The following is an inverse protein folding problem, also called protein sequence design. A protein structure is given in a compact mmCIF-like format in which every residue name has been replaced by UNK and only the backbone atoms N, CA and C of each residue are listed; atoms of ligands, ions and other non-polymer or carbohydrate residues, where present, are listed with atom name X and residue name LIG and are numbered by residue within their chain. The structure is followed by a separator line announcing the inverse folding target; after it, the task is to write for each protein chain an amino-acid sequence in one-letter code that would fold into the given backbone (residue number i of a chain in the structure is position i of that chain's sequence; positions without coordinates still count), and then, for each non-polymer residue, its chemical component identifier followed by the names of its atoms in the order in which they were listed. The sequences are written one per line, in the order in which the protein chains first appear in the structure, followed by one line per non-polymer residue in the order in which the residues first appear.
data_IF_984158847550
#
_entry.id   IF_984158847550
#
_cell.length_a   1.000
_cell.length_b   1.000
_cell.length_c   1.000
_cell.angle_alpha   90.00
_cell.angle_beta   90.00
_cell.angle_gamma   90.00
#
_symmetry.space_group_name_H-M   'P 1'
#
loop_
_entity.id
_entity.type
_entity.pdbx_description
1 polymer ?
#
# COMPACT_ATOMS: atom_id res chain seq x y z
N UNK A 4 5.21 7.23 30.21
CA UNK A 4 3.85 7.46 29.63
C UNK A 4 3.76 8.66 28.68
N UNK A 5 3.13 8.43 27.54
CA UNK A 5 2.93 9.40 26.46
C UNK A 5 1.68 8.80 25.87
N UNK A 6 0.71 9.61 25.41
CA UNK A 6 0.31 11.03 25.24
C UNK A 6 0.67 12.14 26.22
N UNK A 7 1.01 13.29 25.63
CA UNK A 7 1.33 14.51 26.35
C UNK A 7 1.16 15.76 25.46
N UNK A 8 0.27 16.68 25.84
CA UNK A 8 0.13 17.85 24.97
C UNK A 8 1.18 18.90 25.26
N UNK A 9 1.17 19.41 26.46
CA UNK A 9 2.10 20.39 26.88
C UNK A 9 2.13 21.82 26.27
N UNK A 10 0.95 22.16 25.68
CA UNK A 10 0.82 23.41 24.90
C UNK A 10 1.06 24.61 25.77
N UNK A 11 1.71 25.64 25.22
CA UNK A 11 2.03 26.90 25.93
C UNK A 11 2.18 28.01 24.89
N UNK A 12 1.41 29.10 25.02
CA UNK A 12 1.51 30.18 24.01
C UNK A 12 2.54 31.31 24.17
N UNK A 13 3.43 31.42 23.17
CA UNK A 13 4.48 32.41 23.06
C UNK A 13 4.36 33.20 21.74
N UNK A 14 3.14 33.35 21.19
CA UNK A 14 2.96 34.05 19.91
C UNK A 14 4.08 35.02 19.62
N UNK A 15 4.15 36.10 20.36
CA UNK A 15 5.27 37.01 20.19
C UNK A 15 5.55 37.77 18.89
N UNK A 16 4.57 38.31 18.17
CA UNK A 16 5.01 39.12 17.03
C UNK A 16 5.80 38.36 15.96
N UNK A 17 5.13 37.75 14.99
CA UNK A 17 5.81 36.98 13.94
C UNK A 17 6.07 35.50 14.25
N UNK A 18 4.93 34.82 14.41
CA UNK A 18 4.83 33.40 14.64
C UNK A 18 4.78 32.88 13.21
N UNK A 19 4.28 33.72 12.29
CA UNK A 19 4.19 33.34 10.88
C UNK A 19 5.53 32.73 10.45
N UNK A 20 6.63 33.48 10.61
CA UNK A 20 7.96 32.98 10.23
C UNK A 20 8.33 31.59 10.78
N UNK A 21 8.06 31.35 12.06
CA UNK A 21 8.38 30.04 12.62
C UNK A 21 7.34 29.01 12.17
N UNK A 22 6.30 29.47 11.47
CA UNK A 22 5.27 28.58 10.97
C UNK A 22 5.76 28.00 9.65
N UNK A 23 6.22 28.88 8.78
CA UNK A 23 6.73 28.46 7.49
C UNK A 23 7.71 27.30 7.75
N UNK A 24 8.63 27.48 8.70
CA UNK A 24 9.60 26.42 8.96
C UNK A 24 8.98 25.22 9.65
N UNK A 25 8.13 25.47 10.64
CA UNK A 25 7.48 24.36 11.35
C UNK A 25 6.59 23.52 10.45
N UNK A 26 6.28 24.05 9.27
CA UNK A 26 5.44 23.33 8.31
C UNK A 26 6.29 22.62 7.26
N UNK A 27 7.29 23.32 6.72
CA UNK A 27 8.17 22.69 5.76
C UNK A 27 8.91 21.58 6.52
N UNK A 28 9.10 21.81 7.82
CA UNK A 28 9.80 20.86 8.70
C UNK A 28 9.02 19.57 8.87
N UNK A 29 7.85 19.68 9.49
CA UNK A 29 6.96 18.56 9.79
C UNK A 29 6.54 17.69 8.61
N UNK A 30 6.18 18.31 7.50
CA UNK A 30 5.76 17.58 6.31
C UNK A 30 6.74 16.44 5.97
N UNK A 31 8.04 16.74 5.86
CA UNK A 31 9.01 15.68 5.55
C UNK A 31 8.96 14.61 6.63
N UNK A 32 8.75 15.04 7.86
CA UNK A 32 8.66 14.13 8.98
C UNK A 32 7.75 12.95 8.74
N UNK A 33 6.46 13.21 8.80
CA UNK A 33 5.43 12.19 8.57
C UNK A 33 5.55 11.52 7.18
N UNK A 34 5.93 12.28 6.15
CA UNK A 34 6.05 11.66 4.83
C UNK A 34 7.11 10.55 4.86
N UNK A 35 8.30 10.88 5.34
CA UNK A 35 9.39 9.91 5.42
C UNK A 35 9.15 8.96 6.55
N UNK A 36 8.45 9.44 7.57
CA UNK A 36 8.13 8.58 8.68
C UNK A 36 7.27 7.46 8.09
N UNK A 37 6.18 7.85 7.44
CA UNK A 37 5.29 6.88 6.83
C UNK A 37 6.04 6.01 5.83
N UNK A 38 6.84 6.64 4.98
CA UNK A 38 7.61 5.91 3.99
C UNK A 38 8.40 4.77 4.66
N UNK A 39 9.03 5.04 5.80
CA UNK A 39 9.84 4.03 6.49
C UNK A 39 9.14 2.70 6.79
N UNK A 40 7.84 2.72 7.00
CA UNK A 40 7.10 1.50 7.27
C UNK A 40 7.23 0.49 6.17
N UNK A 41 7.19 0.98 4.94
CA UNK A 41 7.30 0.12 3.78
C UNK A 41 8.58 -0.68 3.60
N UNK A 42 9.67 -0.29 4.27
CA UNK A 42 10.91 -1.08 4.17
C UNK A 42 10.59 -2.38 4.88
N UNK A 43 9.83 -2.27 5.97
CA UNK A 43 9.36 -3.41 6.77
C UNK A 43 8.36 -4.49 6.27
N UNK A 44 7.40 -4.16 5.37
CA UNK A 44 6.52 -5.14 4.76
C UNK A 44 7.25 -5.76 3.62
N UNK A 45 8.08 -5.25 2.80
CA UNK A 45 8.13 -6.52 2.18
C UNK A 45 9.48 -7.13 2.05
N UNK A 46 9.85 -7.49 3.29
CA UNK A 46 11.08 -8.17 3.67
C UNK A 46 10.91 -9.67 3.63
N UNK A 47 9.78 -10.15 4.11
CA UNK A 47 9.67 -11.60 4.15
C UNK A 47 9.68 -12.15 2.75
N UNK A 48 9.01 -11.45 1.86
CA UNK A 48 8.95 -11.84 0.47
C UNK A 48 10.37 -12.13 -0.01
N UNK A 49 11.27 -11.18 0.22
CA UNK A 49 12.65 -11.33 -0.21
C UNK A 49 13.31 -12.54 0.47
N UNK A 50 12.83 -12.85 1.66
CA UNK A 50 13.33 -13.97 2.44
C UNK A 50 13.08 -15.32 1.79
N UNK A 51 11.85 -15.53 1.35
CA UNK A 51 11.40 -16.79 0.77
C UNK A 51 12.22 -17.39 -0.36
N UNK A 52 12.77 -16.58 -1.29
CA UNK A 52 13.51 -17.37 -2.27
C UNK A 52 14.80 -17.85 -1.63
N UNK A 53 15.50 -16.95 -0.88
CA UNK A 53 16.77 -17.23 -0.10
C UNK A 53 16.36 -18.37 0.85
N UNK A 54 15.45 -18.03 1.76
CA UNK A 54 14.86 -18.99 2.68
C UNK A 54 14.33 -20.06 1.76
N UNK A 55 14.28 -21.27 2.27
CA UNK A 55 13.77 -22.43 1.56
C UNK A 55 14.46 -23.01 0.33
N UNK A 56 15.79 -22.91 0.23
CA UNK A 56 16.44 -23.64 -0.85
C UNK A 56 15.96 -24.92 -0.17
N UNK A 57 16.14 -24.89 1.16
CA UNK A 57 15.72 -25.90 2.12
C UNK A 57 14.23 -26.19 1.92
N UNK A 58 13.86 -27.46 2.03
CA UNK A 58 12.48 -27.87 1.86
C UNK A 58 11.43 -27.04 2.56
N UNK A 59 11.86 -26.05 3.35
CA UNK A 59 10.95 -25.17 4.08
C UNK A 59 9.69 -24.80 3.31
N UNK A 60 9.86 -23.97 2.28
CA UNK A 60 8.75 -23.51 1.46
C UNK A 60 7.83 -24.57 0.88
N UNK A 61 6.54 -24.40 1.11
CA UNK A 61 5.53 -25.29 0.54
C UNK A 61 4.85 -24.47 -0.57
N UNK A 62 4.58 -23.22 -0.19
CA UNK A 62 3.86 -22.25 -1.00
C UNK A 62 3.07 -21.78 0.20
N UNK A 63 3.39 -22.43 1.31
CA UNK A 63 2.89 -22.20 2.68
C UNK A 63 3.36 -20.84 3.19
N UNK A 64 4.63 -20.53 2.93
CA UNK A 64 5.22 -19.28 3.38
C UNK A 64 4.26 -18.15 3.05
N UNK A 65 3.57 -18.26 1.92
CA UNK A 65 2.60 -17.24 1.57
C UNK A 65 1.59 -17.06 2.67
N UNK A 66 1.18 -18.15 3.32
CA UNK A 66 0.23 -18.06 4.41
C UNK A 66 0.93 -17.22 5.46
N UNK A 67 2.20 -17.51 5.69
CA UNK A 67 2.96 -16.76 6.68
C UNK A 67 2.95 -15.28 6.32
N UNK A 68 3.29 -14.96 5.08
CA UNK A 68 3.31 -13.57 4.67
C UNK A 68 1.93 -13.02 4.87
N UNK A 69 0.94 -13.84 4.56
CA UNK A 69 -0.47 -13.51 4.71
C UNK A 69 -0.74 -12.78 6.04
N UNK A 70 0.07 -13.07 7.05
CA UNK A 70 -0.08 -12.41 8.34
C UNK A 70 -0.17 -10.89 8.34
N UNK A 71 0.82 -10.22 7.75
CA UNK A 71 0.87 -8.75 7.70
C UNK A 71 -0.48 -8.11 7.38
N UNK A 72 -1.11 -8.63 6.35
CA UNK A 72 -2.39 -8.08 5.91
C UNK A 72 -3.54 -8.26 6.88
N UNK A 73 -3.66 -9.45 7.46
CA UNK A 73 -4.74 -9.75 8.38
C UNK A 73 -4.72 -8.79 9.57
N UNK A 74 -3.54 -8.64 10.18
CA UNK A 74 -3.35 -7.78 11.36
C UNK A 74 -3.63 -6.34 11.01
N UNK A 75 -3.10 -5.91 9.86
CA UNK A 75 -3.35 -4.55 9.39
C UNK A 75 -4.87 -4.48 9.33
N UNK A 76 -5.45 -5.61 8.94
CA UNK A 76 -6.90 -5.70 8.84
C UNK A 76 -7.63 -5.49 10.15
N UNK A 77 -7.38 -6.35 11.15
CA UNK A 77 -8.05 -6.22 12.46
C UNK A 77 -7.57 -4.95 13.13
N UNK A 78 -6.45 -4.44 12.65
CA UNK A 78 -5.81 -3.23 13.17
C UNK A 78 -6.61 -1.94 13.21
N UNK A 79 -6.93 -1.40 12.04
CA UNK A 79 -7.62 -0.13 11.99
C UNK A 79 -8.91 -0.12 12.80
N UNK A 80 -9.48 -1.29 13.02
CA UNK A 80 -10.71 -1.36 13.80
C UNK A 80 -10.61 -0.60 15.13
N UNK A 81 -9.43 -0.57 15.73
CA UNK A 81 -9.29 0.10 17.03
C UNK A 81 -8.24 1.22 17.16
N UNK A 82 -7.11 1.08 16.47
CA UNK A 82 -6.04 2.06 16.52
C UNK A 82 -6.53 3.43 16.09
N UNK A 83 -7.60 3.46 15.29
CA UNK A 83 -8.16 4.71 14.82
C UNK A 83 -8.46 5.73 15.90
N UNK A 84 -8.66 5.27 17.14
CA UNK A 84 -8.95 6.18 18.24
C UNK A 84 -7.68 6.54 19.01
N UNK A 85 -6.86 5.53 19.26
CA UNK A 85 -5.62 5.71 20.00
C UNK A 85 -4.79 6.90 19.51
N UNK A 86 -4.45 6.95 18.23
CA UNK A 86 -3.65 8.09 17.76
C UNK A 86 -4.40 9.39 18.02
N UNK A 87 -5.73 9.32 18.01
CA UNK A 87 -6.53 10.52 18.27
C UNK A 87 -6.19 11.04 19.67
N UNK A 88 -6.02 10.13 20.62
CA UNK A 88 -5.66 10.48 22.00
C UNK A 88 -4.17 10.82 22.12
N UNK A 89 -3.33 9.92 21.62
CA UNK A 89 -1.88 10.05 21.67
C UNK A 89 -1.34 11.11 20.74
N UNK A 90 -0.05 11.42 20.87
CA UNK A 90 0.52 12.43 20.01
C UNK A 90 1.36 11.93 18.84
N UNK A 91 0.94 12.34 17.63
CA UNK A 91 1.57 12.00 16.36
C UNK A 91 3.09 12.05 16.36
N UNK A 92 3.68 13.03 17.08
CA UNK A 92 5.13 13.13 17.11
C UNK A 92 5.81 11.86 17.65
N UNK A 93 5.24 11.28 18.71
CA UNK A 93 5.79 10.08 19.31
C UNK A 93 5.24 8.79 18.73
N UNK A 94 3.91 8.75 18.65
CA UNK A 94 3.17 7.59 18.18
C UNK A 94 3.60 7.01 16.84
N UNK A 95 4.06 7.85 15.93
CA UNK A 95 4.51 7.38 14.63
C UNK A 95 5.84 6.63 14.81
N UNK A 96 6.89 7.28 15.32
CA UNK A 96 8.16 6.56 15.50
C UNK A 96 7.94 5.38 16.42
N UNK A 97 7.15 5.62 17.47
CA UNK A 97 6.83 4.59 18.46
C UNK A 97 6.26 3.31 17.83
N UNK A 98 5.64 3.43 16.67
CA UNK A 98 5.07 2.26 16.03
C UNK A 98 6.04 1.60 15.07
N UNK A 99 6.64 2.43 14.21
CA UNK A 99 7.74 1.94 13.41
C UNK A 99 8.79 1.19 14.14
N UNK A 100 9.68 1.91 14.79
CA UNK A 100 10.71 1.21 15.54
C UNK A 100 10.18 0.04 16.32
N UNK A 101 8.96 0.16 16.85
CA UNK A 101 8.36 -0.96 17.55
C UNK A 101 8.25 -2.17 16.60
N UNK A 102 7.81 -1.92 15.37
CA UNK A 102 7.65 -2.97 14.36
C UNK A 102 8.96 -3.41 13.69
N UNK A 103 9.72 -2.42 13.22
CA UNK A 103 10.99 -2.65 12.53
C UNK A 103 11.97 -3.39 13.41
N UNK A 104 11.77 -3.30 14.72
CA UNK A 104 12.63 -4.00 15.65
C UNK A 104 12.25 -5.47 15.55
N UNK A 105 10.94 -5.74 15.53
CA UNK A 105 10.42 -7.12 15.46
C UNK A 105 11.00 -7.86 14.29
N UNK A 106 11.15 -7.16 13.19
CA UNK A 106 11.71 -7.79 12.03
C UNK A 106 13.08 -8.24 12.43
N UNK A 107 13.84 -7.37 13.10
CA UNK A 107 15.19 -7.74 13.53
C UNK A 107 15.16 -9.03 14.36
N UNK A 108 14.06 -9.24 15.08
CA UNK A 108 13.91 -10.46 15.89
C UNK A 108 14.09 -11.66 14.97
N UNK A 109 13.52 -11.59 13.76
CA UNK A 109 13.59 -12.68 12.78
C UNK A 109 14.92 -12.82 12.09
N UNK A 110 15.46 -11.73 11.57
CA UNK A 110 16.74 -11.80 10.87
C UNK A 110 17.92 -12.37 11.65
N UNK A 111 17.84 -12.38 12.97
CA UNK A 111 18.94 -12.88 13.80
C UNK A 111 18.79 -14.13 14.65
N UNK A 112 17.58 -14.40 15.13
CA UNK A 112 17.36 -15.55 16.00
C UNK A 112 16.79 -16.75 15.23
N UNK A 113 17.65 -17.76 14.94
CA UNK A 113 17.28 -18.97 14.22
C UNK A 113 15.91 -19.53 14.57
N UNK A 114 15.75 -20.05 15.79
CA UNK A 114 14.44 -20.59 16.18
C UNK A 114 13.32 -19.71 15.66
N UNK A 115 13.45 -18.43 15.97
CA UNK A 115 12.47 -17.43 15.57
C UNK A 115 12.22 -17.34 14.08
N UNK A 116 13.29 -17.38 13.28
CA UNK A 116 13.10 -17.26 11.83
C UNK A 116 12.72 -18.53 11.08
N UNK A 117 13.36 -19.66 11.38
CA UNK A 117 13.03 -20.90 10.67
C UNK A 117 12.20 -21.95 11.46
N UNK A 118 10.88 -21.75 11.47
CA UNK A 118 9.95 -22.65 12.16
C UNK A 118 8.65 -23.12 11.45
N UNK A 119 8.29 -22.48 10.33
CA UNK A 119 7.03 -22.75 9.60
C UNK A 119 5.79 -22.26 10.34
N UNK A 120 5.66 -20.93 10.31
CA UNK A 120 4.59 -20.17 10.93
C UNK A 120 4.76 -19.81 12.40
N UNK A 121 6.01 -19.78 12.82
CA UNK A 121 6.33 -19.27 14.13
C UNK A 121 6.29 -17.85 13.60
N UNK A 122 6.75 -17.77 12.34
CA UNK A 122 6.89 -16.56 11.52
C UNK A 122 5.53 -15.95 11.30
N UNK A 123 4.54 -16.80 11.03
CA UNK A 123 3.19 -16.32 10.86
C UNK A 123 2.99 -15.35 12.04
N UNK A 124 3.12 -15.89 13.24
CA UNK A 124 2.92 -15.15 14.49
C UNK A 124 3.82 -13.92 14.67
N UNK A 125 5.12 -14.05 14.41
CA UNK A 125 6.01 -12.90 14.55
C UNK A 125 5.58 -11.82 13.54
N UNK A 126 5.45 -12.28 12.29
CA UNK A 126 5.05 -11.43 11.18
C UNK A 126 3.74 -10.74 11.51
N UNK A 127 2.83 -11.50 12.10
CA UNK A 127 1.51 -10.99 12.46
C UNK A 127 1.58 -9.71 13.30
N UNK A 128 2.58 -9.64 14.17
CA UNK A 128 2.72 -8.45 15.01
C UNK A 128 3.09 -7.30 14.09
N UNK A 129 3.97 -7.60 13.14
CA UNK A 129 4.42 -6.61 12.20
C UNK A 129 3.19 -5.91 11.63
N UNK A 130 2.21 -6.72 11.25
CA UNK A 130 0.99 -6.16 10.71
C UNK A 130 0.33 -5.23 11.70
N UNK A 131 0.16 -5.71 12.93
CA UNK A 131 -0.46 -4.90 13.96
C UNK A 131 0.23 -3.58 14.19
N UNK A 132 1.56 -3.60 14.24
CA UNK A 132 2.32 -2.37 14.43
C UNK A 132 2.21 -1.49 13.19
N UNK A 133 2.21 -2.12 12.03
CA UNK A 133 2.14 -1.39 10.78
C UNK A 133 0.88 -0.56 10.88
N UNK A 134 -0.09 -1.09 11.61
CA UNK A 134 -1.36 -0.40 11.78
C UNK A 134 -1.22 1.02 12.28
N UNK A 135 -0.52 1.21 13.40
CA UNK A 135 -0.38 2.55 13.94
C UNK A 135 0.19 3.56 12.95
N UNK A 136 1.28 3.23 12.28
CA UNK A 136 1.86 4.15 11.32
C UNK A 136 1.10 5.26 10.59
N UNK A 137 -0.05 4.98 10.01
CA UNK A 137 -0.77 6.01 9.26
C UNK A 137 -1.69 6.98 9.94
N UNK A 138 -2.52 6.51 10.88
CA UNK A 138 -3.41 7.52 11.47
C UNK A 138 -2.84 8.72 12.24
N UNK A 139 -1.64 8.60 12.82
CA UNK A 139 -1.24 9.85 13.46
C UNK A 139 -0.92 10.74 12.27
N UNK A 140 -0.37 10.13 11.22
CA UNK A 140 -0.03 10.84 10.00
C UNK A 140 -1.29 11.55 9.57
N UNK A 141 -2.41 11.02 10.02
CA UNK A 141 -3.70 11.62 9.68
C UNK A 141 -4.02 12.79 10.57
N UNK A 142 -3.91 12.57 11.89
CA UNK A 142 -4.19 13.59 12.90
C UNK A 142 -3.34 14.82 12.60
N UNK A 143 -2.12 14.59 12.13
CA UNK A 143 -1.23 15.68 11.79
C UNK A 143 -1.84 16.53 10.69
N UNK A 144 -2.07 15.91 9.54
CA UNK A 144 -2.61 16.63 8.41
C UNK A 144 -3.82 17.47 8.73
N UNK A 145 -4.47 17.16 9.86
CA UNK A 145 -5.65 17.89 10.29
C UNK A 145 -5.16 19.22 10.84
N UNK A 146 -3.95 19.21 11.36
CA UNK A 146 -3.34 20.39 11.93
C UNK A 146 -2.45 21.17 10.96
N UNK A 147 -2.56 20.86 9.67
CA UNK A 147 -1.85 21.64 8.66
C UNK A 147 -2.71 22.91 8.49
N UNK A 148 -3.74 22.83 7.63
CA UNK A 148 -4.74 23.89 7.43
C UNK A 148 -5.88 23.55 6.45
N UNK A 149 -7.13 23.53 6.91
CA UNK A 149 -8.24 23.18 6.01
C UNK A 149 -8.31 23.87 4.65
N UNK A 150 -8.79 23.11 3.68
CA UNK A 150 -8.95 23.48 2.27
C UNK A 150 -7.59 23.62 1.58
N UNK A 151 -6.57 23.07 2.22
CA UNK A 151 -5.23 23.05 1.68
C UNK A 151 -4.88 21.56 1.65
N UNK A 152 -5.31 20.87 2.70
CA UNK A 152 -5.11 19.43 2.88
C UNK A 152 -5.21 18.59 1.60
N UNK A 153 -6.17 18.92 0.75
CA UNK A 153 -6.33 18.15 -0.49
C UNK A 153 -4.97 17.97 -1.13
N UNK A 154 -4.14 19.00 -1.05
CA UNK A 154 -2.83 18.95 -1.65
C UNK A 154 -1.80 18.12 -0.90
N UNK A 155 -1.69 18.31 0.40
CA UNK A 155 -0.71 17.56 1.15
C UNK A 155 -0.92 16.08 0.93
N UNK A 156 -2.19 15.68 0.86
CA UNK A 156 -2.57 14.27 0.69
C UNK A 156 -2.32 13.79 -0.73
N UNK A 157 -2.77 14.54 -1.73
CA UNK A 157 -2.56 14.13 -3.12
C UNK A 157 -1.21 13.40 -3.17
N UNK A 158 -0.18 14.10 -2.71
CA UNK A 158 1.18 13.56 -2.65
C UNK A 158 1.36 12.32 -1.76
N UNK A 159 0.80 12.31 -0.57
CA UNK A 159 0.99 11.20 0.34
C UNK A 159 0.47 9.80 -0.03
N UNK A 160 -0.75 9.66 -0.52
CA UNK A 160 -1.19 8.29 -0.85
C UNK A 160 -0.30 7.57 -1.88
N UNK A 161 -0.21 8.18 -3.05
CA UNK A 161 0.48 7.63 -4.20
C UNK A 161 2.00 7.51 -4.21
N UNK A 162 2.70 8.34 -3.44
CA UNK A 162 4.16 8.26 -3.43
C UNK A 162 4.66 7.41 -2.28
N UNK A 163 3.98 7.48 -1.16
CA UNK A 163 4.41 6.76 0.03
C UNK A 163 4.56 5.23 -0.09
N UNK A 164 3.32 4.47 -0.92
CA UNK A 164 3.82 3.11 -0.91
C UNK A 164 5.06 2.96 -1.77
N UNK A 165 5.38 3.59 -2.67
CA UNK A 165 6.51 3.28 -3.55
C UNK A 165 7.93 3.77 -3.17
N UNK A 166 8.05 5.04 -2.75
CA UNK A 166 9.36 5.55 -2.40
C UNK A 166 10.06 4.70 -1.35
N UNK A 167 9.27 4.09 -0.46
CA UNK A 167 9.84 3.24 0.57
C UNK A 167 9.86 1.75 0.30
N UNK A 168 8.80 1.22 -0.32
CA UNK A 168 8.71 -0.21 -0.58
C UNK A 168 9.65 -0.73 -1.64
N UNK A 169 10.19 0.17 -2.45
CA UNK A 169 11.11 -0.22 -3.50
C UNK A 169 12.59 -0.19 -3.15
N UNK A 170 12.92 0.34 -1.99
CA UNK A 170 14.31 0.39 -1.55
C UNK A 170 14.95 -0.85 -0.88
N UNK A 171 14.18 -1.63 -0.10
CA UNK A 171 14.69 -2.84 0.60
C UNK A 171 15.43 -3.92 -0.16
N UNK A 172 14.96 -4.31 -1.36
CA UNK A 172 15.73 -5.35 -2.05
C UNK A 172 17.12 -4.77 -2.38
N UNK A 173 17.17 -3.45 -2.54
CA UNK A 173 18.41 -2.76 -2.82
C UNK A 173 19.38 -2.90 -1.66
N UNK A 174 18.89 -2.77 -0.43
CA UNK A 174 19.77 -2.89 0.73
C UNK A 174 20.20 -4.34 0.91
N UNK A 175 19.24 -5.26 0.85
CA UNK A 175 19.58 -6.67 0.97
C UNK A 175 20.64 -7.00 -0.07
N UNK A 176 20.42 -6.55 -1.30
CA UNK A 176 21.36 -6.74 -2.40
C UNK A 176 22.75 -6.29 -1.96
N UNK A 177 22.80 -5.15 -1.27
CA UNK A 177 24.07 -4.60 -0.78
C UNK A 177 24.58 -5.33 0.48
N UNK A 178 23.67 -5.53 1.45
CA UNK A 178 24.02 -6.21 2.68
C UNK A 178 24.49 -7.66 2.44
N UNK A 179 24.46 -8.11 1.19
CA UNK A 179 24.91 -9.47 0.89
C UNK A 179 26.41 -9.62 1.08
N UNK A 180 27.16 -8.67 0.53
CA UNK A 180 28.62 -8.66 0.63
C UNK A 180 29.17 -8.42 2.06
N UNK A 181 28.53 -7.52 2.79
CA UNK A 181 28.97 -7.16 4.13
C UNK A 181 28.51 -8.13 5.21
N UNK A 182 27.34 -8.71 4.98
CA UNK A 182 26.73 -9.64 5.91
C UNK A 182 26.49 -11.01 5.31
N UNK A 183 27.52 -11.50 4.61
CA UNK A 183 27.49 -12.77 3.88
C UNK A 183 26.27 -13.72 3.98
N UNK A 184 25.74 -13.99 5.18
CA UNK A 184 24.58 -14.89 5.29
C UNK A 184 23.43 -14.45 4.38
N UNK A 185 22.94 -15.43 3.61
CA UNK A 185 21.87 -15.20 2.67
C UNK A 185 20.48 -15.52 3.17
N UNK A 186 20.30 -16.70 3.76
CA UNK A 186 18.98 -17.10 4.25
C UNK A 186 18.36 -15.99 5.08
N UNK A 187 19.18 -15.20 5.79
CA UNK A 187 18.61 -14.10 6.57
C UNK A 187 19.33 -12.74 6.67
N UNK A 188 19.35 -11.96 5.59
CA UNK A 188 19.91 -10.59 5.59
C UNK A 188 18.71 -9.62 5.39
N UNK A 189 17.50 -10.15 5.57
CA UNK A 189 16.25 -9.38 5.47
C UNK A 189 16.19 -8.35 6.60
N UNK A 190 17.16 -8.46 7.52
CA UNK A 190 17.31 -7.56 8.69
C UNK A 190 17.97 -6.19 8.43
N UNK A 191 18.86 -6.12 7.45
CA UNK A 191 19.57 -4.88 7.16
C UNK A 191 18.60 -3.75 6.78
N UNK A 192 17.55 -4.06 5.99
CA UNK A 192 16.68 -2.91 5.69
C UNK A 192 16.10 -2.38 7.00
N UNK A 193 15.65 -3.29 7.85
CA UNK A 193 15.08 -2.94 9.14
C UNK A 193 16.06 -2.15 10.00
N UNK A 194 17.35 -2.48 9.87
CA UNK A 194 18.37 -1.81 10.66
C UNK A 194 18.27 -0.32 10.47
N UNK A 195 18.17 0.11 9.23
CA UNK A 195 18.09 1.53 8.92
C UNK A 195 16.71 2.15 9.21
N UNK A 196 15.65 1.36 9.11
CA UNK A 196 14.32 1.90 9.35
C UNK A 196 14.26 2.59 10.69
N UNK A 197 14.85 1.96 11.70
CA UNK A 197 14.82 2.57 13.01
C UNK A 197 15.41 3.98 12.89
N UNK A 198 16.47 4.12 12.10
CA UNK A 198 17.13 5.41 11.94
C UNK A 198 16.21 6.47 11.40
N UNK A 199 15.40 6.13 10.41
CA UNK A 199 14.50 7.11 9.84
C UNK A 199 13.51 7.48 10.94
N UNK A 200 13.08 6.47 11.67
CA UNK A 200 12.14 6.68 12.76
C UNK A 200 12.56 7.81 13.70
N UNK A 201 13.84 7.89 13.99
CA UNK A 201 14.31 8.93 14.87
C UNK A 201 14.07 10.26 14.18
N UNK A 202 14.61 10.35 12.98
CA UNK A 202 14.50 11.55 12.15
C UNK A 202 13.05 11.95 12.10
N UNK A 203 12.17 10.95 12.08
CA UNK A 203 10.76 11.22 12.04
C UNK A 203 10.43 11.97 13.31
N UNK A 204 10.73 11.36 14.45
CA UNK A 204 10.44 11.95 15.75
C UNK A 204 11.08 13.32 15.96
N UNK A 205 12.33 13.46 15.51
CA UNK A 205 13.08 14.69 15.64
C UNK A 205 12.54 15.91 14.90
N UNK A 206 11.67 15.69 13.92
CA UNK A 206 11.15 16.83 13.18
C UNK A 206 9.64 17.11 13.22
N UNK A 207 8.84 16.10 13.57
CA UNK A 207 7.38 16.27 13.63
C UNK A 207 7.00 17.01 14.90
N UNK A 208 5.74 17.43 14.99
CA UNK A 208 5.24 18.15 16.16
C UNK A 208 3.73 18.23 16.03
N UNK A 209 3.04 18.76 17.01
CA UNK A 209 1.59 18.84 16.89
C UNK A 209 1.26 20.17 16.24
N UNK A 210 2.07 21.16 16.57
CA UNK A 210 2.00 22.54 16.11
C UNK A 210 0.90 23.44 16.72
N UNK A 211 0.28 23.01 17.83
CA UNK A 211 -0.72 23.87 18.46
C UNK A 211 0.14 24.60 19.50
N UNK A 212 0.95 23.76 20.15
CA UNK A 212 1.91 24.02 21.22
C UNK A 212 2.98 25.11 21.21
N UNK A 213 3.40 25.59 20.05
CA UNK A 213 4.44 26.63 20.06
C UNK A 213 3.83 27.92 19.52
N UNK A 214 2.93 27.75 18.57
CA UNK A 214 2.22 28.87 17.98
C UNK A 214 1.04 29.18 18.87
N UNK A 215 0.21 28.16 19.10
CA UNK A 215 -0.97 28.31 19.92
C UNK A 215 -2.10 28.74 19.03
N UNK A 216 -1.78 28.89 17.75
CA UNK A 216 -2.73 29.30 16.73
C UNK A 216 -3.38 28.10 16.03
N UNK A 217 -4.64 27.75 16.41
CA UNK A 217 -5.30 26.61 15.75
C UNK A 217 -5.15 27.08 14.32
N UNK A 218 -4.94 26.17 13.35
CA UNK A 218 -4.79 26.85 12.06
C UNK A 218 -5.88 27.85 11.71
N UNK A 219 -5.52 29.12 11.84
CA UNK A 219 -6.40 30.20 11.46
C UNK A 219 -5.79 30.71 10.16
N UNK A 220 -4.75 31.50 10.38
CA UNK A 220 -3.90 32.18 9.41
C UNK A 220 -4.57 32.64 8.12
N UNK A 221 -5.86 32.34 7.99
CA UNK A 221 -6.67 32.75 6.85
C UNK A 221 -8.13 32.77 7.29
N UNK A 222 -8.35 32.26 8.49
CA UNK A 222 -9.67 32.12 9.10
C UNK A 222 -10.62 31.22 8.29
N UNK A 223 -10.14 30.01 7.97
CA UNK A 223 -10.92 29.01 7.23
C UNK A 223 -12.18 28.63 8.03
N UNK A 224 -11.97 28.01 9.18
CA UNK A 224 -13.04 27.61 10.11
C UNK A 224 -14.25 26.74 9.70
N UNK A 225 -14.00 25.63 8.99
CA UNK A 225 -15.09 24.71 8.62
C UNK A 225 -16.46 25.33 8.32
N UNK A 239 -23.72 11.99 11.77
CA UNK A 239 -24.33 10.68 11.92
C UNK A 239 -23.25 9.60 12.17
N UNK A 240 -23.69 8.36 12.36
CA UNK A 240 -22.81 7.23 12.66
C UNK A 240 -22.62 6.15 11.59
N UNK A 241 -21.74 5.19 11.89
CA UNK A 241 -21.42 4.05 11.02
C UNK A 241 -22.59 3.66 10.13
N UNK A 242 -23.79 3.68 10.69
CA UNK A 242 -25.03 3.35 9.98
C UNK A 242 -24.84 3.54 8.48
N UNK A 243 -24.35 4.71 8.08
CA UNK A 243 -24.12 5.01 6.67
C UNK A 243 -23.58 3.84 5.86
N UNK A 244 -22.60 3.12 6.37
CA UNK A 244 -22.06 1.97 5.65
C UNK A 244 -23.17 0.97 5.42
N UNK A 245 -23.86 0.60 6.49
CA UNK A 245 -24.97 -0.34 6.38
C UNK A 245 -26.10 0.19 5.49
N UNK A 246 -26.46 1.45 5.66
CA UNK A 246 -27.55 2.04 4.89
C UNK A 246 -27.32 2.34 3.41
N UNK A 247 -26.23 3.02 3.09
CA UNK A 247 -25.91 3.42 1.71
C UNK A 247 -24.90 2.54 0.93
N UNK A 248 -23.93 2.01 1.63
CA UNK A 248 -22.89 1.19 1.02
C UNK A 248 -23.23 -0.29 0.95
N UNK A 249 -23.75 -0.86 2.03
CA UNK A 249 -24.03 -2.29 2.05
C UNK A 249 -24.77 -2.89 0.85
N UNK A 250 -25.88 -2.29 0.38
CA UNK A 250 -26.24 -3.16 -0.73
C UNK A 250 -25.42 -2.68 -1.90
N UNK A 251 -25.79 -1.52 -2.44
CA UNK A 251 -25.05 -0.91 -3.54
C UNK A 251 -24.44 -1.95 -4.48
N UNK A 252 -25.24 -2.86 -5.01
CA UNK A 252 -24.72 -3.90 -5.89
C UNK A 252 -23.63 -3.39 -6.82
N UNK A 253 -23.66 -2.10 -7.11
CA UNK A 253 -22.64 -1.49 -7.95
C UNK A 253 -21.29 -1.38 -7.24
N UNK A 254 -21.26 -0.76 -6.07
CA UNK A 254 -20.00 -0.61 -5.36
C UNK A 254 -19.35 -1.99 -5.20
N UNK A 255 -20.19 -3.01 -5.01
CA UNK A 255 -19.69 -4.36 -4.83
C UNK A 255 -18.84 -4.82 -5.98
N UNK A 256 -19.35 -4.64 -7.18
CA UNK A 256 -18.60 -5.10 -8.33
C UNK A 256 -17.20 -4.51 -8.42
N UNK A 257 -17.04 -3.20 -8.23
CA UNK A 257 -15.70 -2.61 -8.28
C UNK A 257 -14.82 -3.12 -7.13
N UNK A 258 -15.45 -3.42 -6.01
CA UNK A 258 -14.70 -3.91 -4.85
C UNK A 258 -14.23 -5.33 -5.16
N UNK A 259 -15.15 -6.17 -5.60
CA UNK A 259 -14.79 -7.56 -5.93
C UNK A 259 -13.82 -7.54 -7.12
N UNK A 260 -13.79 -6.41 -7.81
CA UNK A 260 -12.90 -6.21 -8.93
C UNK A 260 -11.54 -5.76 -8.41
N UNK A 261 -11.56 -4.77 -7.53
CA UNK A 261 -10.31 -4.24 -7.03
C UNK A 261 -9.44 -5.41 -6.56
N UNK A 262 -10.07 -6.39 -5.92
CA UNK A 262 -9.35 -7.56 -5.44
C UNK A 262 -8.32 -8.07 -6.41
N UNK A 263 -8.80 -8.55 -7.56
CA UNK A 263 -7.93 -9.12 -8.57
C UNK A 263 -6.89 -8.15 -9.10
N UNK A 264 -7.17 -6.87 -8.97
CA UNK A 264 -6.22 -5.87 -9.44
C UNK A 264 -5.05 -5.98 -8.51
N UNK A 265 -5.37 -5.94 -7.22
CA UNK A 265 -4.39 -6.03 -6.15
C UNK A 265 -3.66 -7.37 -6.14
N UNK A 266 -4.32 -8.43 -6.63
CA UNK A 266 -3.67 -9.72 -6.66
C UNK A 266 -2.66 -9.76 -7.81
N UNK A 267 -2.96 -9.07 -8.91
CA UNK A 267 -1.99 -9.06 -9.99
C UNK A 267 -0.76 -8.28 -9.55
N UNK A 268 -0.99 -7.18 -8.83
CA UNK A 268 0.13 -6.38 -8.35
C UNK A 268 1.04 -7.10 -7.35
N UNK A 269 0.43 -7.53 -6.24
CA UNK A 269 1.18 -8.21 -5.20
C UNK A 269 1.63 -9.63 -5.51
N UNK A 270 0.75 -10.43 -6.08
CA UNK A 270 1.15 -11.78 -6.44
C UNK A 270 2.32 -11.77 -7.42
N UNK A 271 2.30 -10.87 -8.40
CA UNK A 271 3.41 -10.83 -9.34
C UNK A 271 4.64 -10.34 -8.59
N UNK A 272 4.47 -9.31 -7.75
CA UNK A 272 5.57 -8.72 -6.99
C UNK A 272 6.20 -9.44 -5.81
N UNK A 273 5.42 -10.20 -5.03
CA UNK A 273 5.98 -10.88 -3.85
C UNK A 273 6.76 -12.12 -4.28
N UNK A 274 6.45 -12.59 -5.48
CA UNK A 274 7.19 -13.70 -6.01
C UNK A 274 8.35 -13.29 -6.88
N UNK A 275 8.29 -12.07 -7.42
CA UNK A 275 9.31 -11.56 -8.33
C UNK A 275 10.73 -12.01 -8.04
N UNK A 276 11.16 -11.95 -6.78
CA UNK A 276 12.54 -12.42 -6.64
C UNK A 276 12.60 -13.94 -6.67
N UNK A 277 11.70 -14.59 -5.92
CA UNK A 277 11.64 -16.04 -5.85
C UNK A 277 11.38 -16.82 -7.14
N UNK A 278 10.41 -16.34 -7.94
CA UNK A 278 10.04 -17.00 -9.20
C UNK A 278 11.21 -16.84 -10.13
N UNK A 279 11.83 -15.68 -10.09
CA UNK A 279 13.04 -15.51 -10.86
C UNK A 279 13.97 -16.44 -10.06
N UNK A 280 14.86 -17.12 -10.73
CA UNK A 280 15.77 -18.06 -10.08
C UNK A 280 15.08 -19.36 -9.61
N UNK A 281 13.89 -19.65 -10.12
CA UNK A 281 13.29 -20.95 -9.84
C UNK A 281 13.41 -21.48 -11.26
N UNK A 282 12.87 -20.65 -12.15
CA UNK A 282 12.86 -20.78 -13.62
C UNK A 282 13.40 -19.41 -14.10
N UNK A 283 13.82 -19.26 -15.35
CA UNK A 283 14.33 -17.95 -15.78
C UNK A 283 15.34 -17.48 -14.74
N UNK A 284 16.19 -18.40 -14.29
CA UNK A 284 17.14 -18.06 -13.23
C UNK A 284 18.45 -17.52 -13.72
N UNK A 285 18.52 -16.20 -13.89
CA UNK A 285 19.75 -15.60 -14.33
C UNK A 285 20.60 -15.17 -13.14
N UNK A 286 20.07 -14.28 -12.31
CA UNK A 286 20.84 -13.82 -11.15
C UNK A 286 20.09 -12.99 -10.10
N UNK A 287 20.59 -13.03 -8.88
CA UNK A 287 20.03 -12.28 -7.76
C UNK A 287 20.29 -10.80 -8.03
N UNK A 288 21.45 -10.52 -8.61
CA UNK A 288 21.86 -9.17 -8.94
C UNK A 288 20.74 -8.38 -9.64
N UNK A 289 20.36 -8.80 -10.85
CA UNK A 289 19.30 -8.11 -11.60
C UNK A 289 17.93 -8.35 -11.01
N UNK A 290 17.71 -9.53 -10.44
CA UNK A 290 16.42 -9.86 -9.82
C UNK A 290 15.92 -8.72 -8.93
N UNK A 291 16.72 -8.41 -7.91
CA UNK A 291 16.40 -7.39 -6.94
C UNK A 291 16.47 -5.98 -7.51
N UNK A 292 17.24 -5.80 -8.56
CA UNK A 292 17.35 -4.49 -9.17
C UNK A 292 16.11 -4.18 -10.00
N UNK A 293 15.26 -5.18 -10.15
CA UNK A 293 14.02 -5.02 -10.91
C UNK A 293 12.91 -4.67 -9.94
N UNK A 294 12.82 -5.42 -8.86
CA UNK A 294 11.81 -5.21 -7.84
C UNK A 294 11.83 -3.74 -7.46
N UNK A 295 13.03 -3.18 -7.34
CA UNK A 295 13.18 -1.78 -7.03
C UNK A 295 12.49 -1.00 -8.16
N UNK A 296 13.03 -1.20 -9.36
CA UNK A 296 12.55 -0.58 -10.59
C UNK A 296 11.04 -0.63 -10.81
N UNK A 297 10.46 -1.75 -10.41
CA UNK A 297 9.05 -1.94 -10.59
C UNK A 297 8.25 -1.03 -9.68
N UNK A 298 8.55 -1.10 -8.39
CA UNK A 298 7.82 -0.31 -7.41
C UNK A 298 8.01 1.17 -7.54
N UNK A 299 9.23 1.57 -7.89
CA UNK A 299 9.58 2.99 -8.13
C UNK A 299 9.01 3.53 -9.44
N UNK A 300 8.90 2.65 -10.45
CA UNK A 300 8.41 3.06 -11.75
C UNK A 300 6.92 3.37 -11.72
N UNK A 301 6.27 3.04 -10.62
CA UNK A 301 4.85 3.34 -10.50
C UNK A 301 4.62 4.83 -10.36
N UNK A 302 5.54 5.54 -9.71
CA UNK A 302 5.39 6.96 -9.51
C UNK A 302 5.05 7.78 -10.76
N UNK A 303 5.90 7.70 -11.80
CA UNK A 303 5.65 8.45 -13.02
C UNK A 303 4.38 8.03 -13.74
N UNK A 304 4.16 6.72 -13.80
CA UNK A 304 2.98 6.21 -14.46
C UNK A 304 1.72 6.72 -13.77
N UNK A 305 1.46 6.20 -12.58
CA UNK A 305 0.31 6.59 -11.78
C UNK A 305 0.04 8.10 -11.92
N UNK A 306 1.06 8.91 -11.67
CA UNK A 306 0.98 10.36 -11.88
C UNK A 306 0.33 10.66 -13.26
N UNK A 307 0.81 9.96 -14.30
CA UNK A 307 0.33 10.14 -15.68
C UNK A 307 -1.07 9.55 -15.84
N UNK A 308 -1.28 8.40 -15.21
CA UNK A 308 -2.57 7.72 -15.25
C UNK A 308 -3.64 8.74 -14.87
N UNK A 309 -3.28 9.66 -13.99
CA UNK A 309 -4.23 10.68 -13.58
C UNK A 309 -4.51 11.69 -14.67
N UNK A 310 -3.46 12.33 -15.17
CA UNK A 310 -3.62 13.33 -16.21
C UNK A 310 -4.22 12.77 -17.51
N UNK A 311 -3.76 11.61 -17.93
CA UNK A 311 -4.28 10.98 -19.14
C UNK A 311 -5.79 10.75 -18.95
N UNK A 312 -6.15 10.33 -17.74
CA UNK A 312 -7.54 10.07 -17.38
C UNK A 312 -8.43 11.31 -17.40
N UNK A 313 -7.87 12.44 -16.96
CA UNK A 313 -8.62 13.71 -16.94
C UNK A 313 -8.70 14.36 -18.32
N UNK A 314 -7.55 14.43 -19.01
CA UNK A 314 -7.46 15.04 -20.33
C UNK A 314 -7.93 14.23 -21.56
N UNK A 315 -7.61 12.95 -21.60
CA UNK A 315 -7.95 12.11 -22.74
C UNK A 315 -9.29 11.43 -22.61
N UNK A 316 -9.57 10.91 -21.43
CA UNK A 316 -10.81 10.21 -21.23
C UNK A 316 -11.92 11.11 -20.70
N UNK A 317 -11.65 12.42 -20.66
CA UNK A 317 -12.64 13.40 -20.20
C UNK A 317 -13.38 13.01 -18.92
N UNK A 318 -12.64 12.59 -17.89
CA UNK A 318 -13.26 12.24 -16.62
C UNK A 318 -13.95 10.92 -16.38
N UNK A 319 -13.84 9.98 -17.32
CA UNK A 319 -14.46 8.67 -17.13
C UNK A 319 -13.44 7.76 -16.47
N UNK A 320 -13.64 7.51 -15.18
CA UNK A 320 -12.71 6.69 -14.43
C UNK A 320 -12.73 5.18 -14.72
N UNK A 321 -13.92 4.58 -14.85
CA UNK A 321 -13.96 3.16 -15.13
C UNK A 321 -13.15 2.83 -16.38
N UNK A 322 -13.41 3.60 -17.42
CA UNK A 322 -12.76 3.46 -18.72
C UNK A 322 -11.27 3.62 -18.77
N UNK A 323 -10.72 4.34 -17.80
CA UNK A 323 -9.29 4.57 -17.78
C UNK A 323 -8.67 3.32 -17.18
N UNK A 324 -9.42 2.71 -16.27
CA UNK A 324 -8.95 1.49 -15.66
C UNK A 324 -8.91 0.49 -16.77
N UNK A 325 -9.95 0.51 -17.60
CA UNK A 325 -10.03 -0.38 -18.73
C UNK A 325 -8.79 -0.27 -19.62
N UNK A 326 -8.45 0.96 -19.99
CA UNK A 326 -7.28 1.23 -20.82
C UNK A 326 -6.05 0.69 -20.12
N UNK A 327 -5.91 1.05 -18.85
CA UNK A 327 -4.77 0.58 -18.12
C UNK A 327 -4.87 -0.91 -17.80
N UNK A 328 -5.98 -1.34 -17.22
CA UNK A 328 -6.09 -2.75 -16.86
C UNK A 328 -5.79 -3.65 -18.05
N UNK A 329 -6.26 -3.26 -19.23
CA UNK A 329 -6.00 -4.04 -20.44
C UNK A 329 -4.51 -4.05 -20.72
N UNK A 330 -3.89 -2.88 -20.69
CA UNK A 330 -2.46 -2.78 -20.94
C UNK A 330 -1.60 -3.57 -19.97
N UNK A 331 -2.02 -3.66 -18.71
CA UNK A 331 -1.27 -4.41 -17.72
C UNK A 331 -1.31 -5.93 -18.02
N UNK A 332 -2.50 -6.39 -18.43
CA UNK A 332 -2.76 -7.80 -18.74
C UNK A 332 -1.98 -8.26 -19.95
N UNK A 333 -1.95 -7.45 -20.98
CA UNK A 333 -1.21 -7.82 -22.17
C UNK A 333 0.25 -8.10 -21.79
N UNK A 334 0.84 -7.24 -20.95
CA UNK A 334 2.23 -7.42 -20.55
C UNK A 334 2.41 -8.66 -19.66
N UNK A 335 1.55 -8.79 -18.67
CA UNK A 335 1.66 -9.94 -17.78
C UNK A 335 1.73 -11.27 -18.51
N UNK A 336 0.94 -11.46 -19.58
CA UNK A 336 0.95 -12.72 -20.34
C UNK A 336 2.18 -12.90 -21.22
N UNK A 337 2.58 -11.86 -21.96
CA UNK A 337 3.78 -11.96 -22.81
C UNK A 337 4.92 -12.39 -21.88
N UNK A 338 4.98 -11.76 -20.73
CA UNK A 338 5.98 -12.07 -19.73
C UNK A 338 5.68 -13.46 -19.14
N UNK A 339 4.45 -13.91 -19.26
CA UNK A 339 4.10 -15.25 -18.81
C UNK A 339 4.78 -16.21 -19.80
N UNK A 340 4.77 -15.84 -21.07
CA UNK A 340 5.37 -16.69 -22.09
C UNK A 340 6.81 -16.27 -22.25
N UNK A 341 7.68 -16.90 -21.47
CA UNK A 341 9.11 -16.63 -21.55
C UNK A 341 9.98 -17.74 -20.95
N UNK A 342 11.03 -18.11 -21.67
CA UNK A 342 12.05 -19.13 -21.41
C UNK A 342 13.24 -18.42 -20.78
N UNK A 343 14.36 -19.11 -20.67
CA UNK A 343 15.55 -18.53 -20.06
C UNK A 343 16.12 -17.42 -20.95
N UNK A 344 15.27 -16.86 -21.81
CA UNK A 344 15.67 -15.76 -22.66
C UNK A 344 14.91 -14.53 -22.20
N UNK A 345 14.48 -14.57 -20.95
CA UNK A 345 13.72 -13.48 -20.31
C UNK A 345 14.56 -12.31 -19.79
N UNK A 346 15.89 -12.37 -19.94
CA UNK A 346 16.69 -11.26 -19.44
C UNK A 346 16.28 -9.85 -19.88
N UNK A 347 16.19 -9.60 -21.19
CA UNK A 347 15.86 -8.27 -21.64
C UNK A 347 14.37 -8.12 -21.90
N UNK A 348 13.58 -9.02 -21.33
CA UNK A 348 12.15 -8.95 -21.48
C UNK A 348 11.54 -8.57 -20.13
N UNK A 349 11.98 -9.24 -19.07
CA UNK A 349 11.47 -8.96 -17.72
C UNK A 349 11.81 -7.57 -17.18
N UNK A 350 13.00 -7.07 -17.48
CA UNK A 350 13.39 -5.75 -17.02
C UNK A 350 12.30 -4.79 -17.47
N UNK A 351 12.00 -4.84 -18.76
CA UNK A 351 10.97 -3.99 -19.33
C UNK A 351 9.60 -4.44 -18.79
N UNK A 352 9.44 -5.76 -18.75
CA UNK A 352 8.24 -6.43 -18.24
C UNK A 352 7.81 -5.90 -16.88
N UNK A 353 8.78 -5.85 -15.96
CA UNK A 353 8.58 -5.37 -14.58
C UNK A 353 8.36 -3.86 -14.57
N UNK A 354 9.23 -3.16 -15.28
CA UNK A 354 9.13 -1.71 -15.37
C UNK A 354 7.75 -1.33 -15.81
N UNK A 355 7.18 -2.15 -16.68
CA UNK A 355 5.85 -1.89 -17.23
C UNK A 355 4.71 -2.37 -16.33
N UNK A 356 4.70 -3.65 -15.99
CA UNK A 356 3.66 -4.17 -15.12
C UNK A 356 3.40 -3.18 -14.01
N UNK A 357 4.45 -2.86 -13.24
CA UNK A 357 4.33 -1.93 -12.13
C UNK A 357 3.80 -0.57 -12.54
N UNK A 358 4.43 0.00 -13.56
CA UNK A 358 4.07 1.30 -14.13
C UNK A 358 2.56 1.57 -14.11
N UNK A 359 1.78 0.55 -14.50
CA UNK A 359 0.32 0.67 -14.55
C UNK A 359 -0.53 0.07 -13.41
N UNK A 360 -0.08 -0.97 -12.71
CA UNK A 360 -0.93 -1.61 -11.68
C UNK A 360 -1.64 -0.75 -10.70
N UNK A 361 -1.10 0.44 -10.46
CA UNK A 361 -1.68 1.33 -9.49
C UNK A 361 -2.83 2.08 -10.13
N UNK A 362 -2.70 2.35 -11.43
CA UNK A 362 -3.75 3.04 -12.15
C UNK A 362 -5.15 2.70 -11.68
N UNK A 363 -5.57 1.42 -11.74
CA UNK A 363 -6.92 1.08 -11.28
C UNK A 363 -7.14 1.15 -9.77
N UNK A 364 -6.08 0.96 -8.99
CA UNK A 364 -6.17 1.06 -7.53
C UNK A 364 -6.75 2.43 -7.17
N UNK A 365 -6.15 3.47 -7.76
CA UNK A 365 -6.58 4.84 -7.53
C UNK A 365 -7.92 5.19 -8.16
N UNK A 366 -8.10 4.75 -9.41
CA UNK A 366 -9.32 5.00 -10.16
C UNK A 366 -10.60 4.45 -9.56
N UNK A 367 -10.57 3.20 -9.13
CA UNK A 367 -11.75 2.62 -8.52
C UNK A 367 -12.15 3.50 -7.34
N UNK A 368 -11.23 3.67 -6.39
CA UNK A 368 -11.50 4.46 -5.21
C UNK A 368 -12.20 5.73 -5.65
N UNK A 369 -11.58 6.44 -6.57
CA UNK A 369 -12.16 7.66 -7.09
C UNK A 369 -13.54 7.38 -7.68
N UNK A 370 -13.62 6.27 -8.40
CA UNK A 370 -14.86 5.88 -9.02
C UNK A 370 -15.98 5.73 -7.99
N UNK A 371 -15.66 5.08 -6.87
CA UNK A 371 -16.59 4.81 -5.76
C UNK A 371 -17.33 6.08 -5.27
N UNK A 372 -16.59 7.19 -5.18
CA UNK A 372 -17.12 8.48 -4.75
C UNK A 372 -18.45 8.80 -5.45
N UNK A 373 -18.48 8.57 -6.76
CA UNK A 373 -19.67 8.81 -7.59
C UNK A 373 -20.80 7.78 -7.42
N UNK A 374 -20.44 6.54 -7.09
CA UNK A 374 -21.38 5.42 -6.93
C UNK A 374 -22.31 5.41 -5.71
N UNK A 375 -22.40 6.52 -5.01
CA UNK A 375 -23.27 6.58 -3.85
C UNK A 375 -23.53 8.01 -3.53
N UNK A 376 -24.41 8.25 -2.56
CA UNK A 376 -24.74 9.62 -2.13
C UNK A 376 -23.65 10.39 -1.35
N UNK A 377 -23.92 11.68 -1.15
CA UNK A 377 -23.06 12.64 -0.49
C UNK A 377 -22.03 12.14 0.54
N UNK A 378 -22.49 11.63 1.68
CA UNK A 378 -21.50 11.19 2.67
C UNK A 378 -20.98 9.79 2.40
N UNK A 379 -21.80 8.98 1.73
CA UNK A 379 -21.41 7.62 1.41
C UNK A 379 -20.03 7.58 0.76
N UNK A 380 -19.76 8.54 -0.12
CA UNK A 380 -18.47 8.62 -0.83
C UNK A 380 -17.30 8.22 0.06
N UNK A 381 -17.17 8.93 1.18
CA UNK A 381 -16.12 8.66 2.12
C UNK A 381 -16.02 7.20 2.47
N UNK A 382 -17.03 6.66 3.15
CA UNK A 382 -16.99 5.27 3.56
C UNK A 382 -17.21 4.30 2.40
N UNK A 383 -17.70 4.84 1.27
CA UNK A 383 -17.94 4.07 0.06
C UNK A 383 -16.61 3.81 -0.64
N UNK A 384 -15.80 4.87 -0.72
CA UNK A 384 -14.49 4.82 -1.37
C UNK A 384 -13.48 4.11 -0.49
N UNK A 385 -13.73 4.10 0.80
CA UNK A 385 -12.82 3.44 1.73
C UNK A 385 -13.09 1.94 1.76
N UNK A 386 -14.36 1.56 1.76
CA UNK A 386 -14.75 0.16 1.75
C UNK A 386 -14.03 -0.56 0.63
N UNK A 387 -14.01 0.09 -0.53
CA UNK A 387 -13.36 -0.47 -1.70
C UNK A 387 -11.89 -0.78 -1.42
N UNK A 388 -11.16 0.22 -0.94
CA UNK A 388 -9.75 0.03 -0.65
C UNK A 388 -9.45 -1.19 0.21
N UNK A 389 -10.23 -1.37 1.27
CA UNK A 389 -10.01 -2.51 2.15
C UNK A 389 -10.52 -3.84 1.61
N UNK A 390 -11.71 -3.86 1.02
CA UNK A 390 -12.17 -5.12 0.48
C UNK A 390 -11.10 -5.50 -0.52
N UNK A 391 -10.64 -4.50 -1.27
CA UNK A 391 -9.62 -4.69 -2.27
C UNK A 391 -8.30 -5.18 -1.72
N UNK A 392 -7.64 -4.38 -0.88
CA UNK A 392 -6.31 -4.73 -0.30
C UNK A 392 -6.32 -5.99 0.54
N UNK A 393 -7.29 -6.07 1.45
CA UNK A 393 -7.41 -7.19 2.35
C UNK A 393 -7.29 -8.50 1.58
N UNK A 394 -8.33 -8.81 0.81
CA UNK A 394 -8.35 -10.04 0.06
C UNK A 394 -7.26 -10.12 -0.98
N UNK A 395 -7.19 -9.09 -1.82
CA UNK A 395 -6.19 -9.04 -2.86
C UNK A 395 -4.85 -9.62 -2.43
N UNK A 396 -4.50 -9.45 -1.16
CA UNK A 396 -3.22 -9.94 -0.65
C UNK A 396 -3.25 -11.41 -0.26
N UNK A 397 -4.20 -11.79 0.59
CA UNK A 397 -4.31 -13.18 1.02
C UNK A 397 -4.13 -14.10 -0.17
N UNK A 398 -4.79 -13.74 -1.27
CA UNK A 398 -4.74 -14.53 -2.50
C UNK A 398 -3.43 -14.25 -3.20
N UNK A 399 -3.07 -12.98 -3.24
CA UNK A 399 -1.84 -12.56 -3.89
C UNK A 399 -0.68 -13.33 -3.34
N UNK A 400 -0.70 -13.58 -2.04
CA UNK A 400 0.37 -14.31 -1.34
C UNK A 400 0.11 -15.81 -1.06
N UNK A 401 -0.92 -16.08 -0.28
CA UNK A 401 -1.23 -17.45 0.09
C UNK A 401 -1.68 -18.37 -1.03
N UNK A 402 -2.88 -18.12 -1.54
CA UNK A 402 -3.46 -18.96 -2.58
C UNK A 402 -2.50 -19.24 -3.70
N UNK A 403 -1.88 -18.22 -4.27
CA UNK A 403 -0.94 -18.50 -5.34
C UNK A 403 0.05 -19.58 -4.90
N UNK A 404 0.72 -19.39 -3.78
CA UNK A 404 1.65 -20.40 -3.33
C UNK A 404 1.07 -21.81 -3.43
N UNK A 405 -0.11 -21.99 -2.86
CA UNK A 405 -0.80 -23.28 -2.85
C UNK A 405 -1.31 -23.73 -4.22
N UNK A 406 -1.44 -22.80 -5.15
CA UNK A 406 -1.92 -23.15 -6.48
C UNK A 406 -0.72 -23.51 -7.31
N UNK A 407 0.38 -23.75 -6.61
CA UNK A 407 1.61 -24.14 -7.28
C UNK A 407 2.05 -25.53 -6.77
N UNK A 408 1.62 -25.91 -5.58
CA UNK A 408 1.99 -27.21 -5.02
C UNK A 408 1.34 -28.41 -5.70
N UNK A 409 0.01 -28.41 -5.77
CA UNK A 409 -0.71 -29.51 -6.38
C UNK A 409 -0.83 -29.33 -7.90
N UNK A 410 -0.57 -28.10 -8.32
CA UNK A 410 -0.58 -27.71 -9.72
C UNK A 410 0.85 -27.30 -10.02
N UNK A 411 1.10 -26.84 -11.23
CA UNK A 411 2.45 -26.42 -11.58
C UNK A 411 2.60 -24.95 -11.19
N UNK A 412 3.62 -24.30 -11.71
CA UNK A 412 3.81 -22.89 -11.42
C UNK A 412 3.00 -22.12 -12.44
N UNK A 413 2.75 -22.76 -13.58
CA UNK A 413 1.95 -22.16 -14.65
C UNK A 413 0.59 -21.74 -14.11
N UNK A 414 -0.04 -22.63 -13.34
CA UNK A 414 -1.34 -22.35 -12.77
C UNK A 414 -1.32 -21.12 -11.89
N UNK A 415 -0.12 -20.60 -11.68
CA UNK A 415 0.03 -19.43 -10.86
C UNK A 415 -0.54 -18.29 -11.66
N UNK A 416 0.01 -18.09 -12.85
CA UNK A 416 -0.44 -17.02 -13.73
C UNK A 416 -1.88 -17.21 -14.17
N UNK A 417 -2.33 -18.45 -14.24
CA UNK A 417 -3.70 -18.71 -14.64
C UNK A 417 -4.63 -17.93 -13.71
N UNK A 418 -4.35 -17.96 -12.41
CA UNK A 418 -5.19 -17.24 -11.46
C UNK A 418 -4.94 -15.74 -11.56
N UNK A 419 -3.69 -15.37 -11.78
CA UNK A 419 -3.31 -13.97 -11.94
C UNK A 419 -3.85 -13.37 -13.24
N UNK A 420 -3.43 -13.91 -14.38
CA UNK A 420 -3.94 -13.43 -15.68
C UNK A 420 -5.46 -13.52 -15.66
N UNK A 421 -5.98 -14.64 -15.16
CA UNK A 421 -7.41 -14.82 -15.06
C UNK A 421 -7.99 -13.75 -14.16
N UNK A 422 -7.39 -13.58 -12.98
CA UNK A 422 -7.87 -12.57 -12.06
C UNK A 422 -8.09 -11.22 -12.73
N UNK A 423 -7.13 -10.80 -13.54
CA UNK A 423 -7.22 -9.50 -14.19
C UNK A 423 -8.39 -9.48 -15.13
N UNK A 424 -8.48 -10.54 -15.92
CA UNK A 424 -9.56 -10.65 -16.87
C UNK A 424 -10.89 -10.27 -16.23
N UNK A 425 -11.20 -10.79 -15.06
CA UNK A 425 -12.48 -10.42 -14.51
C UNK A 425 -12.52 -8.96 -14.10
N UNK A 426 -11.44 -8.47 -13.51
CA UNK A 426 -11.45 -7.09 -13.07
C UNK A 426 -11.99 -6.19 -14.17
N UNK A 427 -11.62 -6.49 -15.42
CA UNK A 427 -12.08 -5.67 -16.52
C UNK A 427 -13.53 -5.93 -16.85
N UNK A 428 -13.88 -7.19 -17.06
CA UNK A 428 -15.25 -7.56 -17.41
C UNK A 428 -16.14 -6.94 -16.35
N UNK A 429 -15.71 -7.06 -15.09
CA UNK A 429 -16.45 -6.52 -13.96
C UNK A 429 -16.45 -5.00 -14.03
N UNK A 430 -15.30 -4.42 -14.36
CA UNK A 430 -15.23 -2.97 -14.43
C UNK A 430 -16.18 -2.48 -15.51
N UNK A 431 -16.50 -3.36 -16.45
CA UNK A 431 -17.39 -3.03 -17.54
C UNK A 431 -18.78 -2.96 -16.98
N UNK A 432 -19.17 -4.04 -16.32
CA UNK A 432 -20.50 -4.12 -15.75
C UNK A 432 -20.82 -2.85 -14.91
N UNK A 433 -19.91 -2.45 -14.03
CA UNK A 433 -20.17 -1.28 -13.21
C UNK A 433 -20.38 -0.11 -14.11
N UNK A 434 -19.84 -0.17 -15.31
CA UNK A 434 -20.00 0.95 -16.20
C UNK A 434 -21.40 0.91 -16.78
N UNK A 435 -21.82 -0.24 -17.25
CA UNK A 435 -23.16 -0.34 -17.79
C UNK A 435 -24.19 -0.01 -16.70
N UNK A 436 -24.07 -0.72 -15.58
CA UNK A 436 -24.98 -0.54 -14.46
C UNK A 436 -25.17 0.88 -13.98
N UNK A 437 -24.07 1.59 -13.77
CA UNK A 437 -24.17 2.97 -13.33
C UNK A 437 -24.97 3.78 -14.34
N UNK A 438 -24.82 3.49 -15.64
CA UNK A 438 -25.56 4.23 -16.66
C UNK A 438 -27.01 3.80 -16.80
N UNK A 439 -27.30 2.51 -16.63
CA UNK A 439 -28.70 2.05 -16.70
C UNK A 439 -29.49 2.75 -15.59
N UNK A 440 -28.85 2.84 -14.44
CA UNK A 440 -29.39 3.46 -13.24
C UNK A 440 -29.81 4.89 -13.53
N UNK A 441 -28.98 5.59 -14.28
CA UNK A 441 -29.25 6.98 -14.65
C UNK A 441 -30.55 7.13 -15.45
N UNK A 442 -30.76 6.21 -16.40
CA UNK A 442 -31.95 6.24 -17.24
C UNK A 442 -33.26 6.14 -16.45
N UNK A 443 -33.21 5.44 -15.32
CA UNK A 443 -34.40 5.26 -14.50
C UNK A 443 -34.98 6.48 -13.76
N UNK A 444 -34.19 7.52 -13.54
CA UNK A 444 -34.73 8.70 -12.84
C UNK A 444 -35.92 9.18 -13.63
N UNK A 445 -35.99 8.73 -14.87
CA UNK A 445 -37.08 9.07 -15.77
C UNK A 445 -38.41 8.61 -15.19
N UNK A 446 -38.39 7.46 -14.53
CA UNK A 446 -39.59 6.86 -13.96
C UNK A 446 -40.06 7.57 -12.70
N UNK A 447 -39.23 8.47 -12.19
CA UNK A 447 -39.54 9.28 -11.02
C UNK A 447 -40.75 10.17 -11.25
N UNK A 448 -40.91 10.62 -12.47
CA UNK A 448 -42.05 11.46 -12.86
C UNK A 448 -43.36 10.66 -13.02
N UNK A 449 -43.23 9.40 -13.42
CA UNK A 449 -44.34 8.50 -13.73
C UNK A 449 -45.75 8.46 -13.09
N UNK A 450 -45.89 8.03 -11.83
CA UNK A 450 -47.29 8.04 -11.39
C UNK A 450 -48.12 9.25 -11.83
#
# INVERSE_FOLDING_TARGET
GSIFKPAPHKARLPAAEIDPTYRRLRWQIFLGIFFGYAAYYLVRKNFALAMPYLVEQGFSRGDLGFALSGISIAYGFSKFIMGSVSDRSNPRVFLPAGLILAAAVMLFMGFVPWATSSIAVMFVLLFLCGWFQGMGWPPCGRTMVHWWSQKERGGIVSVWNCAHNVGGGIPPLLFLLGMAWFNDWHAALYMPAFCAILVALFAFAMMRDTPQSCGLPPIEEYKNDYPDDYNEKAEQELTAKQIFMQYVLPNKLLWYIAIANVFVYLLRYGILDWSPTYLKEVKHFALDKSSWAYFLYEYAGIPGTLLCGWMSDKVFRGNRGATGVFFMTLVTIATIVYWMNPAGNPTVDMICMIVIGFLIYGPVMLIGLHALELAPKKAAGTAAGFTGLFGYLGGSVAASAIVGYTVDFFGWDGGFMVMIGGSILAVILLIVVMIGEKRRHEQLLQELVPR
#
